data_IF_074877672536
#
_entry.id   IF_074877672536
#
_cell.length_a   1.000
_cell.length_b   1.000
_cell.length_c   1.000
_cell.angle_alpha   90.00
_cell.angle_beta   90.00
_cell.angle_gamma   90.00
#
_symmetry.space_group_name_H-M   'P 1'
#
loop_
_entity.id
_entity.type
_entity.pdbx_description
1 polymer ?
#
# COMPACT_ATOMS: atom_id res chain seq x y z
N UNK A 1 -25.49 -20.01 -18.45
CA UNK A 1 -24.76 -19.81 -17.00
C UNK A 1 -23.99 -18.30 -17.03
N UNK A 2 -24.57 -17.44 -16.42
CA UNK A 2 -24.61 -16.45 -16.07
C UNK A 2 -23.27 -16.37 -15.16
N UNK A 3 -22.05 -16.14 -15.36
CA UNK A 3 -20.68 -16.25 -14.17
C UNK A 3 -21.10 -14.90 -13.28
N UNK A 4 -22.22 -15.10 -11.95
CA UNK A 4 -22.04 -14.22 -11.02
C UNK A 4 -20.42 -13.37 -10.63
N UNK A 5 -20.23 -12.34 -11.00
CA UNK A 5 -18.81 -11.60 -11.12
C UNK A 5 -19.09 -11.23 -8.97
N UNK A 6 -18.70 -12.04 -8.39
CA UNK A 6 -18.69 -11.93 -6.97
C UNK A 6 -18.53 -10.33 -6.90
N UNK A 7 -18.74 -9.56 -6.23
CA UNK A 7 -18.83 -8.42 -5.53
C UNK A 7 -17.49 -8.30 -4.94
N UNK A 8 -16.46 -7.89 -5.39
CA UNK A 8 -15.25 -8.19 -4.57
C UNK A 8 -15.19 -7.90 -3.21
N UNK A 9 -15.13 -8.14 -2.54
CA UNK A 9 -15.29 -7.47 -0.97
C UNK A 9 -13.74 -6.79 -0.77
N UNK A 10 -13.82 -4.95 -1.11
CA UNK A 10 -13.18 -4.22 -0.73
C UNK A 10 -12.69 -4.63 0.62
N UNK A 11 -11.77 -4.69 0.85
CA UNK A 11 -11.17 -5.43 2.36
C UNK A 11 -10.35 -3.33 2.81
N UNK A 12 -10.69 -3.11 3.63
CA UNK A 12 -10.28 -1.68 4.31
C UNK A 12 -9.11 -2.07 5.22
N UNK A 13 -7.76 -1.88 5.31
CA UNK A 13 -6.91 -2.08 5.79
C UNK A 13 -6.20 -0.42 6.75
N UNK A 14 -6.42 -0.16 8.11
CA UNK A 14 -5.63 0.36 8.58
C UNK A 14 -4.45 -0.11 9.13
N UNK A 15 -3.44 1.29 8.84
CA UNK A 15 -1.95 1.06 9.39
C UNK A 15 -1.72 2.09 10.01
N UNK A 16 -1.31 1.75 11.67
CA UNK A 16 -0.59 2.69 12.67
C UNK A 16 0.91 2.84 12.22
N UNK A 17 1.42 4.51 11.60
CA UNK A 17 2.82 4.38 12.26
C UNK A 17 2.81 5.30 13.48
N UNK A 18 4.11 4.18 13.75
CA UNK A 18 4.80 4.42 15.29
C UNK A 18 5.46 5.73 15.71
N UNK A 19 5.28 6.23 16.59
CA UNK A 19 5.93 7.91 16.58
C UNK A 19 6.66 7.92 16.65
N UNK A 20 7.86 6.37 16.93
CA UNK A 20 9.59 6.89 16.16
C UNK A 20 9.88 6.68 15.48
N UNK A 21 8.52 6.19 13.93
CA UNK A 21 8.59 6.86 12.96
C UNK A 21 8.16 7.91 12.31
N UNK A 22 7.92 9.14 13.09
CA UNK A 22 7.43 10.32 12.41
C UNK A 22 8.49 11.31 11.76
N UNK A 23 9.58 11.28 12.81
CA UNK A 23 10.72 11.65 12.33
C UNK A 23 10.92 11.66 11.12
N UNK A 24 11.03 10.24 10.33
CA UNK A 24 11.23 10.01 8.99
C UNK A 24 10.29 10.66 7.82
N UNK A 25 8.35 11.37 8.37
CA UNK A 25 8.05 11.93 7.74
C UNK A 25 7.58 11.17 6.82
N UNK A 26 6.90 9.87 6.76
CA UNK A 26 6.77 8.92 5.46
C UNK A 26 5.79 9.47 4.86
N UNK A 27 4.32 9.79 5.55
CA UNK A 27 3.43 10.35 5.03
C UNK A 27 3.90 11.49 4.08
N UNK A 28 4.58 12.87 4.27
CA UNK A 28 4.69 13.57 3.55
C UNK A 28 5.66 13.57 2.15
N UNK A 29 6.86 12.17 2.51
CA UNK A 29 7.46 11.54 1.44
C UNK A 29 6.46 10.85 0.85
N UNK A 30 5.41 9.99 0.41
CA UNK A 30 4.63 9.10 -0.03
C UNK A 30 3.51 10.62 -0.68
N UNK A 31 3.35 11.43 0.14
CA UNK A 31 2.53 12.58 -0.56
C UNK A 31 3.26 12.89 -1.75
N UNK A 32 5.01 13.29 -1.57
CA UNK A 32 5.56 14.30 -2.50
C UNK A 32 5.70 13.18 -3.64
N UNK A 33 5.87 11.80 -3.14
CA UNK A 33 6.14 10.48 -4.39
C UNK A 33 4.88 10.56 -5.01
N UNK A 34 3.60 10.43 -4.76
CA UNK A 34 2.38 9.90 -5.13
C UNK A 34 2.15 11.50 -6.26
N UNK A 35 2.30 12.55 -6.04
CA UNK A 35 2.42 13.53 -7.01
C UNK A 35 3.38 13.51 -8.14
N UNK A 36 4.18 13.12 -8.00
CA UNK A 36 5.32 13.23 -8.87
C UNK A 36 5.20 11.51 -9.55
N UNK A 37 4.51 10.61 -9.37
CA UNK A 37 3.98 9.35 -10.13
C UNK A 37 2.85 9.48 -10.70
N UNK A 38 2.04 10.63 -10.38
CA UNK A 38 0.52 10.44 -10.55
C UNK A 38 -0.27 9.38 -10.50
N UNK A 39 -0.11 9.03 -8.52
CA UNK A 39 -0.83 8.23 -8.36
C UNK A 39 -1.78 8.71 -6.90
N UNK A 40 -2.44 7.81 -6.31
CA UNK A 40 -2.93 8.14 -4.50
C UNK A 40 -1.35 7.38 -3.62
N UNK A 41 -1.74 7.59 -3.02
CA UNK A 41 -1.20 7.39 -1.63
C UNK A 41 -1.68 6.24 -1.04
N UNK A 42 -2.47 5.41 -1.44
CA UNK A 42 -3.36 4.42 -1.01
C UNK A 42 -2.64 3.15 -2.40
N UNK A 43 -2.25 3.72 -3.60
CA UNK A 43 -1.68 2.82 -4.21
C UNK A 43 0.04 2.23 -4.25
N UNK A 44 0.50 3.70 -3.66
CA UNK A 44 2.05 3.78 -3.64
C UNK A 44 1.75 2.17 -1.82
N UNK A 45 1.03 2.53 -0.78
CA UNK A 45 1.48 2.32 0.40
C UNK A 45 1.00 0.09 -0.64
N UNK A 46 0.14 -0.20 -1.42
CA UNK A 46 -0.29 -1.70 -1.60
C UNK A 46 0.76 -1.64 -2.21
N UNK A 47 1.49 -1.31 -3.06
CA UNK A 47 2.63 -1.47 -3.65
C UNK A 47 3.69 -2.11 -2.52
N UNK A 48 3.83 -1.02 -2.11
CA UNK A 48 5.18 -1.18 -1.39
C UNK A 48 4.46 -2.98 0.25
N UNK A 49 3.50 -2.63 -0.23
CA UNK A 49 3.29 -4.54 0.57
C UNK A 49 3.64 -5.28 -0.05
N UNK A 50 2.92 -5.13 -1.72
CA UNK A 50 3.35 -6.59 -2.04
C UNK A 50 4.95 -6.82 -2.47
N UNK A 51 5.82 -5.38 -2.92
CA UNK A 51 7.06 -5.42 -2.93
C UNK A 51 8.11 -6.38 -1.41
N UNK A 52 7.42 -5.84 -0.49
CA UNK A 52 7.69 -6.56 1.00
C UNK A 52 7.34 -8.37 1.01
N UNK A 53 6.43 -8.51 0.72
CA UNK A 53 6.16 -10.06 0.69
C UNK A 53 6.46 -10.29 -0.64
N UNK A 54 6.70 -9.68 -1.88
CA UNK A 54 7.72 -10.95 -2.28
C UNK A 54 9.12 -10.64 -2.92
N UNK A 55 9.85 -9.90 -1.55
CA UNK A 55 11.17 -9.92 -1.36
C UNK A 55 11.45 -11.04 0.13
N UNK A 56 10.01 -11.25 1.18
CA UNK A 56 10.54 -11.97 2.03
C UNK A 56 9.56 -13.65 1.86
N UNK A 57 9.16 -13.36 0.75
CA UNK A 57 8.68 -15.17 0.17
C UNK A 57 9.75 -15.68 -1.03
N UNK A 58 10.43 -14.65 -1.92
CA UNK A 58 12.05 -15.60 -2.50
C UNK A 58 12.93 -15.77 -1.68
N UNK A 59 12.76 -15.38 -0.28
CA UNK A 59 13.83 -15.66 0.40
C UNK A 59 13.69 -16.89 1.24
N UNK A 60 13.02 -17.87 0.96
CA UNK A 60 12.50 -19.02 1.43
C UNK A 60 12.72 -20.05 0.27
#
# INVERSE_FOLDING_TARGET
MSTMVRKSEVTTLSIYIPKSKLDRKPIERLDRLAKKVDRSINYLVVEAILQYLDREEKQK
#
